data_IF_307066315796
#
_entry.id   IF_307066315796
#
_cell.length_a   1.000
_cell.length_b   1.000
_cell.length_c   1.000
_cell.angle_alpha   90.00
_cell.angle_beta   90.00
_cell.angle_gamma   90.00
#
_symmetry.space_group_name_H-M   'P 1'
#
loop_
_entity.id
_entity.type
_entity.pdbx_description
1 polymer ?
#
# COMPACT_ATOMS: atom_id res chain seq x y z
N UNK A 1 14.64 -12.98 -9.06
CA UNK A 1 13.07 -13.49 -8.81
C UNK A 1 11.73 -11.57 -8.69
N UNK A 2 10.74 -12.06 -9.21
CA UNK A 2 10.05 -11.21 -8.84
C UNK A 2 9.66 -10.33 -7.21
N UNK A 3 9.72 -9.62 -7.21
CA UNK A 3 9.50 -8.46 -6.11
C UNK A 3 7.93 -7.70 -6.43
N UNK A 4 6.78 -8.22 -5.78
CA UNK A 4 5.74 -7.48 -5.93
C UNK A 4 5.65 -6.00 -4.83
N UNK A 5 5.09 -4.92 -5.24
CA UNK A 5 5.55 -3.26 -4.73
C UNK A 5 4.51 -2.95 -4.23
N UNK A 6 4.02 -2.89 -3.30
CA UNK A 6 2.40 -2.05 -3.04
C UNK A 6 2.58 -0.59 -2.58
N UNK A 7 2.04 0.34 -2.88
CA UNK A 7 2.46 1.60 -2.14
C UNK A 7 1.89 2.03 -1.55
N UNK A 8 1.74 2.98 -0.60
CA UNK A 8 0.72 3.75 0.10
C UNK A 8 -0.35 4.35 -0.22
N UNK A 9 -1.05 4.63 0.64
CA UNK A 9 -2.76 5.39 0.34
C UNK A 9 -2.12 6.85 -0.28
N UNK A 10 -2.62 6.75 -1.70
CA UNK A 10 -2.78 8.21 -1.91
C UNK A 10 -1.43 8.57 -3.08
N UNK A 11 -0.67 7.37 -3.61
CA UNK A 11 0.28 7.20 -3.73
C UNK A 11 0.44 6.02 -4.94
N UNK A 12 1.59 5.87 -5.76
CA UNK A 12 1.59 4.66 -6.85
C UNK A 12 2.74 4.70 -7.05
N UNK A 13 2.89 3.65 -8.26
CA UNK A 13 4.47 3.39 -8.55
C UNK A 13 5.89 4.10 -8.30
N UNK A 14 5.60 5.72 -8.47
CA UNK A 14 6.96 6.82 -8.31
C UNK A 14 7.52 6.54 -6.91
N UNK A 15 6.48 5.82 -5.44
CA UNK A 15 7.33 5.68 -4.83
C UNK A 15 8.63 4.74 -4.58
N UNK A 16 8.22 3.89 -5.56
CA UNK A 16 9.44 2.77 -5.75
C UNK A 16 10.44 3.71 -6.40
N UNK A 17 10.98 4.73 -7.22
CA UNK A 17 11.87 5.16 -8.33
C UNK A 17 12.88 5.59 -7.97
N UNK A 18 13.20 5.41 -5.97
CA UNK A 18 14.32 5.54 -5.63
C UNK A 18 14.94 4.60 -4.84
N UNK A 19 14.62 3.38 -5.27
CA UNK A 19 14.78 1.94 -4.80
C UNK A 19 15.52 1.03 -6.24
N UNK A 20 17.29 0.74 -5.21
CA UNK A 20 18.16 0.17 -6.28
C UNK A 20 17.24 -1.20 -5.66
N UNK A 21 17.19 -2.19 -6.29
CA UNK A 21 16.96 -3.67 -5.93
C UNK A 21 17.69 -4.52 -7.21
N UNK A 22 18.35 -5.77 -6.48
CA UNK A 22 18.83 -6.57 -7.64
C UNK A 22 17.89 -7.57 -8.21
N UNK A 23 16.12 -7.45 -7.79
CA UNK A 23 15.88 -7.83 -8.49
C UNK A 23 14.11 -7.23 -8.99
N UNK A 24 13.77 -7.68 -10.38
CA UNK A 24 12.68 -7.43 -10.69
C UNK A 24 11.60 -6.68 -9.91
N UNK A 25 11.34 -5.48 -9.54
CA UNK A 25 10.06 -4.51 -8.90
C UNK A 25 8.54 -4.98 -9.83
N UNK A 26 7.51 -5.33 -9.56
CA UNK A 26 6.51 -5.41 -9.92
C UNK A 26 5.69 -4.74 -8.77
N UNK A 27 5.31 -3.24 -9.87
CA UNK A 27 4.43 -2.55 -9.11
C UNK A 27 3.31 -3.22 -9.53
N UNK A 28 2.52 -3.22 -8.16
CA UNK A 28 0.53 -3.66 -7.64
C UNK A 28 0.40 -2.36 -7.54
N UNK A 29 -0.46 -1.69 -8.54
CA UNK A 29 -1.13 -0.57 -8.71
C UNK A 29 -2.95 -0.95 -7.64
N UNK A 30 -3.18 -0.16 -7.30
CA UNK A 30 -4.59 -0.25 -6.24
C UNK A 30 -5.47 -0.08 -7.27
N UNK A 31 -6.29 -1.13 -7.24
CA UNK A 31 -7.61 -1.60 -7.69
C UNK A 31 -8.96 -1.10 -6.64
N UNK A 32 -9.97 -0.81 -7.63
CA UNK A 32 -10.84 0.29 -7.31
C UNK A 32 -11.95 -0.78 -5.69
N UNK A 33 -11.89 -0.50 -4.40
CA UNK A 33 -12.62 -1.58 -3.60
C UNK A 33 -13.62 -1.55 -3.78
N UNK A 34 -14.45 -2.66 -3.63
CA UNK A 34 -15.89 -3.11 -3.48
C UNK A 34 -16.65 -2.18 -2.10
N UNK A 35 -17.83 -1.85 -2.57
CA UNK A 35 -18.63 -0.96 -0.47
C UNK A 35 -18.60 -2.34 0.29
N UNK A 36 -18.01 -2.21 1.64
CA UNK A 36 -17.17 -2.87 2.62
C UNK A 36 -16.86 -4.17 2.79
N UNK A 37 -15.80 -3.74 1.80
CA UNK A 37 -15.21 -5.16 1.25
C UNK A 37 -13.99 -4.92 2.47
N UNK A 38 -13.66 -6.17 3.28
CA UNK A 38 -12.84 -6.62 3.93
C UNK A 38 -11.48 -6.67 3.02
N UNK A 39 -10.33 -6.17 4.09
CA UNK A 39 -8.58 -6.10 3.55
C UNK A 39 -8.78 -7.60 2.69
N UNK A 40 -8.67 -8.73 3.70
CA UNK A 40 -8.45 -10.36 3.28
C UNK A 40 -8.97 -10.22 1.66
N UNK A 41 -10.43 -9.99 1.42
CA UNK A 41 -10.88 -9.88 0.40
C UNK A 41 -10.14 -9.25 -0.66
N UNK A 42 -10.19 -7.87 -0.08
CA UNK A 42 -9.44 -6.79 -1.66
C UNK A 42 -7.83 -7.34 -1.68
N UNK A 43 -7.17 -7.60 -0.97
CA UNK A 43 -5.62 -8.84 -0.98
C UNK A 43 -6.27 -10.06 -2.21
N UNK A 44 -7.06 -10.35 -1.80
CA UNK A 44 -7.37 -11.68 -3.02
C UNK A 44 -7.30 -11.58 -4.10
N UNK A 45 -8.11 -10.35 -4.14
CA UNK A 45 -8.13 -9.88 -6.11
C UNK A 45 -7.03 -8.99 -6.26
N UNK A 46 -5.73 -8.41 -5.45
CA UNK A 46 -4.96 -7.98 -6.04
C UNK A 46 -4.14 -9.50 -6.53
N UNK A 47 -4.07 -10.34 -5.41
CA UNK A 47 -3.31 -11.27 -5.67
C UNK A 47 -3.51 -12.17 -7.20
N UNK A 48 -5.16 -12.32 -7.22
CA UNK A 48 -5.43 -12.32 -8.64
C UNK A 48 -5.21 -11.86 -9.99
N UNK A 49 -5.16 -10.71 -9.79
CA UNK A 49 -5.20 -9.51 -10.67
C UNK A 49 -3.57 -9.81 -11.18
N UNK A 50 -2.88 -9.87 -10.27
CA UNK A 50 -1.42 -9.49 -10.74
C UNK A 50 -0.41 -11.30 -10.61
N UNK A 51 -1.37 -11.74 -10.47
CA UNK A 51 -0.48 -13.02 -10.12
C UNK A 51 0.31 -13.37 -9.38
N UNK A 52 -0.34 -12.94 -7.78
CA UNK A 52 1.22 -13.02 -6.99
C UNK A 52 1.34 -14.74 -6.53
N UNK A 53 2.28 -15.13 -6.15
CA UNK A 53 2.44 -16.36 -5.80
C UNK A 53 2.16 -17.61 -7.30
N UNK A 54 2.15 -17.20 -8.35
CA UNK A 54 1.91 -18.15 -9.40
C UNK A 54 3.35 -19.10 -9.89
N UNK A 55 4.13 -18.13 -8.96
CA UNK A 55 5.84 -18.55 -9.16
C UNK A 55 6.18 -18.65 -7.95
N UNK A 56 6.70 -19.46 -7.08
CA UNK A 56 7.19 -19.83 -5.72
C UNK A 56 8.56 -19.41 -5.50
N UNK A 57 9.17 -18.28 -6.16
CA UNK A 57 10.05 -17.34 -5.84
C UNK A 57 9.81 -16.14 -5.82
N UNK A 58 9.39 -15.28 -5.24
CA UNK A 58 8.83 -14.06 -4.99
C UNK A 58 8.90 -13.60 -3.98
N UNK A 59 9.38 -12.34 -3.67
CA UNK A 59 8.87 -11.07 -2.56
C UNK A 59 7.53 -10.45 -2.52
N UNK A 60 7.56 -9.66 -1.54
CA UNK A 60 6.87 -8.74 -1.30
C UNK A 60 7.16 -7.04 -0.40
N UNK A 61 6.82 -6.01 -1.09
CA UNK A 61 7.56 -5.05 -0.68
C UNK A 61 6.10 -4.26 -0.26
N UNK A 62 5.97 -3.44 0.58
CA UNK A 62 5.13 -2.95 1.18
C UNK A 62 5.45 -1.44 1.78
N UNK A 63 4.92 -0.50 1.37
CA UNK A 63 4.58 0.79 1.95
C UNK A 63 3.50 1.31 2.81
N UNK A 64 3.91 1.91 4.33
CA UNK A 64 3.06 2.59 5.01
C UNK A 64 1.80 1.75 4.54
N UNK A 65 0.66 2.74 4.13
CA UNK A 65 -0.56 1.40 4.22
C UNK A 65 -0.89 0.10 3.08
N UNK A 66 0.77 0.47 2.30
CA UNK A 66 0.65 -0.91 1.61
C UNK A 66 0.99 -2.44 2.19
N UNK A 67 1.84 -1.75 3.38
CA UNK A 67 2.39 -2.86 4.41
C UNK A 67 1.42 -3.67 5.23
N UNK A 68 -0.01 -3.40 5.37
CA UNK A 68 -0.77 -4.08 5.63
C UNK A 68 -1.08 -5.23 4.68
N UNK A 69 -1.30 -4.63 3.40
CA UNK A 69 -1.91 -5.42 2.73
C UNK A 69 -0.90 -6.71 1.64
N UNK A 70 0.32 -5.77 2.09
CA UNK A 70 1.67 -7.24 1.77
C UNK A 70 1.61 -7.87 2.85
N UNK A 71 1.37 -7.52 4.18
CA UNK A 71 1.38 -8.99 5.45
C UNK A 71 0.54 -9.38 5.00
N UNK A 72 -1.12 -8.79 4.81
CA UNK A 72 -2.49 -10.12 4.30
C UNK A 72 -1.76 -11.46 2.91
N UNK A 73 -1.33 -10.30 2.14
CA UNK A 73 -1.36 -11.03 0.78
C UNK A 73 -0.10 -12.07 1.26
N UNK A 74 0.80 -11.90 1.94
CA UNK A 74 2.03 -12.53 2.69
C UNK A 74 1.68 -13.62 3.27
N UNK A 75 0.54 -13.89 4.05
CA UNK A 75 -0.47 -14.58 4.73
C UNK A 75 -1.15 -15.57 3.45
N UNK A 76 -1.65 -14.95 2.67
CA UNK A 76 -2.00 -16.05 1.68
C UNK A 76 -1.31 -16.69 0.91
N UNK A 77 0.04 -16.29 0.42
CA UNK A 77 0.51 -16.60 -0.45
C UNK A 77 1.88 -17.12 -0.56
N UNK A 78 2.66 -17.06 1.11
CA UNK A 78 3.84 -17.35 1.58
C UNK A 78 5.17 -16.78 0.91
N UNK A 79 5.15 -15.66 0.42
CA UNK A 79 6.53 -15.18 -0.02
C UNK A 79 8.05 -15.72 0.38
N UNK A 80 9.00 -15.47 0.00
CA UNK A 80 10.71 -15.73 0.62
C UNK A 80 10.79 -14.60 1.71
N UNK A 81 9.96 -13.59 1.22
CA UNK A 81 10.11 -12.41 2.38
C UNK A 81 9.16 -11.54 1.83
N UNK A 82 9.12 -10.67 3.17
CA UNK A 82 8.51 -9.62 3.02
C UNK A 82 9.03 -8.28 3.44
N UNK A 83 9.05 -7.01 3.04
CA UNK A 83 9.52 -5.62 3.47
C UNK A 83 8.50 -4.80 3.46
N UNK A 84 8.47 -4.49 4.69
CA UNK A 84 7.83 -3.44 4.95
C UNK A 84 8.58 -2.22 5.24
N UNK A 85 8.23 -1.11 5.11
CA UNK A 85 8.54 0.02 4.67
C UNK A 85 8.07 1.52 5.50
N UNK A 86 8.16 2.23 6.28
CA UNK A 86 7.53 3.18 7.06
C UNK A 86 6.21 2.53 7.31
N UNK A 87 5.75 1.35 7.73
CA UNK A 87 4.75 0.18 7.74
C UNK A 87 4.66 -0.14 9.10
N UNK A 88 3.14 -1.21 9.59
CA UNK A 88 3.13 -1.67 10.29
C UNK A 88 2.84 -3.16 10.22
N UNK A 89 3.36 -4.05 10.97
CA UNK A 89 2.56 -5.34 10.73
C UNK A 89 1.18 -5.69 11.26
N UNK A 90 1.24 -5.16 12.35
CA UNK A 90 -0.31 -5.25 13.09
C UNK A 90 -1.29 -3.90 13.24
N UNK A 91 -2.44 -4.20 13.77
CA UNK A 91 -3.46 -3.60 14.10
C UNK A 91 -3.03 -2.58 15.46
N UNK A 92 -2.41 -3.16 16.26
CA UNK A 92 -2.11 -2.73 17.34
C UNK A 92 -0.92 -1.60 17.55
N UNK A 93 0.11 -1.72 16.11
CA UNK A 93 1.16 -0.91 16.36
C UNK A 93 0.81 0.27 15.34
N UNK A 94 -0.37 0.34 14.84
CA UNK A 94 -1.24 1.51 14.23
C UNK A 94 -1.50 2.54 15.44
N UNK A 95 -0.89 4.00 14.91
CA UNK A 95 -1.19 5.32 15.71
C UNK A 95 -3.33 5.58 16.04
N UNK A 96 -2.86 6.03 17.05
CA UNK A 96 -4.20 6.31 17.78
C UNK A 96 -5.52 6.12 16.73
N UNK A 97 -4.86 7.34 15.86
CA UNK A 97 -6.18 7.92 14.88
C UNK A 97 -6.39 6.62 13.79
N UNK A 98 -5.47 6.36 13.66
CA UNK A 98 -5.84 4.49 12.92
C UNK A 98 -6.49 4.04 13.27
N UNK A 99 -5.78 3.44 14.62
CA UNK A 99 -6.61 2.13 15.43
C UNK A 99 -8.47 2.99 15.53
N UNK A 100 -8.85 4.29 16.40
CA UNK A 100 -10.46 4.79 15.84
C UNK A 100 -11.06 4.40 14.85
N UNK A 101 -10.06 4.56 13.45
CA UNK A 101 -10.90 3.78 12.06
C UNK A 101 -10.97 2.32 11.93
N UNK A 102 -10.12 1.60 12.69
CA UNK A 102 -9.61 0.44 12.68
C UNK A 102 -10.71 -1.03 13.29
N UNK A 103 -12.32 -0.36 13.79
CA UNK A 103 -13.04 -1.44 14.54
C UNK A 103 -13.49 -2.28 13.60
N UNK A 104 -13.03 -3.10 12.50
CA UNK A 104 -13.26 -3.61 11.75
C UNK A 104 -13.75 -3.78 10.26
N UNK A 105 -13.72 -2.40 9.76
CA UNK A 105 -13.78 -1.56 8.52
C UNK A 105 -13.11 -0.98 7.83
N UNK A 106 -11.52 -1.34 7.62
CA UNK A 106 -10.57 -0.23 7.41
C UNK A 106 -10.87 0.70 5.92
N UNK A 107 -11.14 -0.08 5.37
CA UNK A 107 -11.60 0.05 3.70
C UNK A 107 -12.79 1.33 3.87
N UNK A 108 -13.52 0.83 4.12
CA UNK A 108 -15.07 1.70 4.68
C UNK A 108 -14.79 2.79 5.44
N UNK A 109 -14.06 2.87 6.59
CA UNK A 109 -13.84 4.10 7.07
C UNK A 109 -13.13 5.49 6.65
N UNK A 110 -12.26 4.67 5.45
CA UNK A 110 -11.07 5.99 4.66
C UNK A 110 -12.13 6.52 3.92
N UNK A 111 -12.48 7.75 4.63
CA UNK A 111 -13.15 8.81 4.12
C UNK A 111 -12.36 8.88 2.72
N UNK A 112 -13.26 9.21 1.26
CA UNK A 112 -12.71 9.83 0.16
C UNK A 112 -11.39 10.65 0.38
N UNK A 113 -11.75 11.77 1.29
CA UNK A 113 -10.85 13.19 1.28
C UNK A 113 -9.31 12.20 1.90
N UNK A 114 -9.52 11.09 2.86
CA UNK A 114 -8.29 10.79 3.42
C UNK A 114 -7.17 9.91 2.01
N UNK A 115 -8.08 9.23 1.10
CA UNK A 115 -7.80 8.77 -0.05
C UNK A 115 -6.88 9.98 -0.80
N UNK A 116 -7.32 11.08 -0.67
CA UNK A 116 -7.09 12.27 -1.31
C UNK A 116 -6.75 13.35 -0.55
N UNK A 117 -5.60 13.21 0.38
CA UNK A 117 -5.38 14.26 1.47
C UNK A 117 -5.15 15.60 1.43
N UNK A 118 -5.35 16.45 1.67
CA UNK A 118 -4.94 17.93 1.36
C UNK A 118 -3.45 18.02 1.37
N UNK A 119 -2.81 18.83 0.13
CA UNK A 119 -1.71 19.19 0.27
C UNK A 119 -0.31 18.90 1.38
N UNK A 120 -1.32 19.52 2.10
CA UNK A 120 -0.42 20.15 3.69
C UNK A 120 -0.46 18.59 4.53
N UNK A 121 -1.86 17.62 4.55
CA UNK A 121 -1.58 17.12 5.19
C UNK A 121 -0.71 15.84 4.52
N UNK A 122 -0.51 15.67 3.68
CA UNK A 122 0.04 14.52 3.16
C UNK A 122 1.83 14.87 2.97
N UNK A 123 1.96 16.38 3.00
CA UNK A 123 3.21 16.84 3.51
C UNK A 123 3.62 16.31 4.55
N UNK A 124 2.86 16.55 5.58
CA UNK A 124 3.26 16.45 7.24
C UNK A 124 3.06 14.31 7.37
N UNK A 125 2.31 13.70 6.39
CA UNK A 125 2.70 11.91 6.45
C UNK A 125 3.69 11.98 6.14
N UNK A 126 4.13 12.10 5.34
CA UNK A 126 4.93 12.05 4.19
C UNK A 126 6.38 12.37 4.49
N UNK A 127 6.36 13.58 5.37
CA UNK A 127 7.75 13.99 5.94
C UNK A 127 8.81 13.98 5.08
N UNK A 128 8.57 14.27 3.85
CA UNK A 128 9.85 14.65 2.59
C UNK A 128 10.07 16.01 2.73
N UNK A 129 11.31 16.29 2.22
CA UNK A 129 11.89 17.32 1.94
C UNK A 129 11.80 17.43 0.69
N UNK A 130 11.31 16.55 -0.15
CA UNK A 130 11.29 16.59 -1.83
C UNK A 130 9.75 16.93 -2.11
N UNK A 131 9.72 18.29 -2.32
CA UNK A 131 8.21 18.54 -2.66
C UNK A 131 7.78 18.43 -4.08
N UNK A 132 8.56 18.53 -4.81
CA UNK A 132 8.40 18.17 -6.46
C UNK A 132 7.88 16.89 -6.86
N UNK A 133 8.45 15.59 -6.30
CA UNK A 133 7.92 14.58 -5.84
C UNK A 133 6.79 13.91 -5.53
N UNK A 134 6.58 14.54 -4.36
CA UNK A 134 5.26 14.55 -3.72
C UNK A 134 4.18 15.21 -4.37
N UNK A 135 3.95 16.20 -4.88
CA UNK A 135 3.47 17.26 -5.43
C UNK A 135 2.88 16.49 -7.02
N UNK A 136 3.85 15.75 -7.92
CA UNK A 136 3.26 14.96 -8.79
C UNK A 136 2.50 13.97 -8.71
N UNK A 137 3.09 13.40 -7.47
CA UNK A 137 2.48 11.71 -6.74
C UNK A 137 0.66 12.32 -7.14
N UNK A 138 0.66 13.62 -5.98
CA UNK A 138 -1.02 14.46 -5.78
C UNK A 138 -1.17 15.17 -7.04
N UNK A 139 -0.79 15.13 -7.45
CA UNK A 139 -1.57 15.87 -8.59
C UNK A 139 -2.12 15.23 -9.82
N UNK A 140 -1.52 13.55 -9.68
CA UNK A 140 -1.75 12.72 -10.46
C UNK A 140 -2.91 11.73 -9.86
N UNK A 141 -3.55 11.58 -8.86
CA UNK A 141 -4.05 11.24 -7.83
C UNK A 141 -5.11 11.21 -8.16
N UNK A 142 -6.63 12.17 -8.88
CA UNK A 142 -7.22 12.18 -8.89
C UNK A 142 -8.22 10.68 -9.17
N UNK A 143 -8.51 10.58 -8.65
CA UNK A 143 -9.67 9.57 -8.22
C UNK A 143 -10.72 9.66 -8.58
N UNK A 144 -11.01 9.92 -9.85
CA UNK A 144 -12.27 10.06 -10.87
C UNK A 144 -13.20 8.48 -10.90
#
# INVERSE_FOLDING_TARGET
MKIFGISGLGADKRVFKYLTLEHELIPVEWIKPKTKEPIIEYSKRLIEEYGIGNEDNFGILGVSFGGLIATEISKLTKPKFTILISSVETRTELSGIIKLAGKSKIIELIPEKLLNPPKVIAHFMFGTKKKELLNSILADTDLN
#
